data_IF_596784577867
#
_entry.id   IF_596784577867
#
_cell.length_a   1.000
_cell.length_b   1.000
_cell.length_c   1.000
_cell.angle_alpha   90.00
_cell.angle_beta   90.00
_cell.angle_gamma   90.00
#
_symmetry.space_group_name_H-M   'P 1'
#
loop_
_entity.id
_entity.type
_entity.pdbx_description
1 polymer ?
#
# COMPACT_ATOMS: atom_id res chain seq x y z
N UNK A 1 -15.52 15.06 55.98
CA UNK A 1 -16.17 14.92 54.81
C UNK A 1 -14.96 15.02 53.94
N UNK A 2 -14.58 13.78 53.26
CA UNK A 2 -13.30 14.18 52.05
C UNK A 2 -13.76 14.03 50.83
N UNK A 3 -13.89 15.53 49.87
CA UNK A 3 -14.35 15.31 48.83
C UNK A 3 -13.27 15.27 47.81
N UNK A 4 -13.97 13.73 47.23
CA UNK A 4 -12.60 13.58 46.00
C UNK A 4 -13.17 14.01 44.94
N UNK A 5 -11.95 14.37 44.43
CA UNK A 5 -11.49 15.45 43.37
C UNK A 5 -11.62 14.63 42.03
N UNK A 6 -12.78 14.77 41.45
CA UNK A 6 -13.34 14.14 40.46
C UNK A 6 -11.81 14.84 38.92
N UNK A 7 -10.94 13.76 39.13
CA UNK A 7 -9.64 13.92 37.88
C UNK A 7 -10.70 13.94 35.99
N UNK A 8 -11.35 14.86 35.85
CA UNK A 8 -11.38 14.86 34.35
C UNK A 8 -10.25 14.08 33.62
N UNK A 9 -10.36 13.22 32.86
CA UNK A 9 -9.14 12.76 32.26
C UNK A 9 -9.73 13.31 30.84
N UNK A 10 -8.38 14.16 30.77
CA UNK A 10 -7.97 14.85 29.36
C UNK A 10 -8.00 13.98 28.47
N UNK A 11 -8.96 13.82 27.22
CA UNK A 11 -8.55 12.75 26.15
C UNK A 11 -7.37 13.68 25.22
N UNK A 12 -6.45 13.09 25.63
CA UNK A 12 -5.36 13.47 24.35
C UNK A 12 -5.71 13.39 22.64
N UNK A 13 -5.76 14.93 22.39
CA UNK A 13 -7.14 14.86 21.23
C UNK A 13 -6.17 14.82 19.63
N UNK A 14 -4.79 14.72 20.37
CA UNK A 14 -3.59 14.89 19.48
C UNK A 14 -3.46 13.31 18.34
N UNK A 15 -4.16 13.32 18.05
CA UNK A 15 -4.37 12.20 16.55
C UNK A 15 -4.38 12.88 15.40
N UNK A 16 -2.62 13.25 14.66
CA UNK A 16 -3.27 13.26 13.74
C UNK A 16 -3.95 13.02 12.89
N UNK A 17 -4.53 13.74 12.09
CA UNK A 17 -5.67 12.88 11.09
C UNK A 17 -5.35 13.09 9.30
N UNK A 18 -4.90 12.30 8.77
CA UNK A 18 -4.73 12.37 7.30
C UNK A 18 -6.17 12.51 6.35
N UNK A 19 -6.05 13.25 5.29
CA UNK A 19 -6.89 13.21 4.45
C UNK A 19 -6.36 12.07 3.49
N UNK A 20 -7.09 11.32 2.37
CA UNK A 20 -6.96 10.60 1.74
C UNK A 20 -6.04 10.62 0.55
N UNK A 21 -5.59 11.95 0.21
CA UNK A 21 -4.70 12.37 -1.20
C UNK A 21 -3.64 12.14 0.01
N UNK A 22 -3.23 12.58 0.94
CA UNK A 22 -2.28 12.32 2.26
C UNK A 22 -1.56 10.73 2.57
N UNK A 23 -2.59 10.27 2.91
CA UNK A 23 -2.66 8.72 2.87
C UNK A 23 -1.94 8.06 1.43
N UNK A 24 -2.69 8.53 0.46
CA UNK A 24 -1.92 8.03 -0.92
C UNK A 24 -0.98 8.16 -1.33
N UNK A 25 -0.32 9.73 -1.23
CA UNK A 25 0.70 10.33 -1.47
C UNK A 25 2.19 9.33 -1.07
N UNK A 26 1.71 9.41 0.70
CA UNK A 26 2.70 8.55 1.55
C UNK A 26 2.29 7.04 0.98
N UNK A 27 2.21 6.51 0.67
CA UNK A 27 1.60 4.65 0.06
C UNK A 27 2.38 4.90 -1.40
N UNK A 28 2.31 5.63 -2.47
CA UNK A 28 3.20 5.91 -3.68
C UNK A 28 4.23 6.26 -2.76
N UNK A 29 5.16 6.63 -2.27
CA UNK A 29 6.72 7.57 -2.22
C UNK A 29 6.78 5.64 -1.22
N UNK A 30 6.22 5.23 -0.51
CA UNK A 30 6.62 3.89 0.30
C UNK A 30 6.72 2.74 -0.49
N UNK A 31 5.92 2.26 -1.69
CA UNK A 31 6.05 1.56 -2.38
C UNK A 31 6.67 1.72 -3.78
N UNK A 32 7.17 3.36 -3.74
CA UNK A 32 8.13 3.82 -4.89
C UNK A 32 7.16 3.37 -5.80
N UNK A 33 5.78 3.79 -6.29
CA UNK A 33 4.94 3.97 -7.15
C UNK A 33 4.26 5.51 -7.84
N UNK A 34 4.27 5.70 -8.67
CA UNK A 34 4.24 6.75 -9.92
C UNK A 34 2.58 7.17 -9.64
N UNK A 35 1.82 6.07 -9.71
CA UNK A 35 -0.18 6.49 -9.58
C UNK A 35 -0.12 4.69 -8.98
N UNK A 36 -1.35 5.24 -7.88
CA UNK A 36 -1.80 4.35 -7.33
C UNK A 36 -3.55 4.23 -8.14
N UNK A 37 -3.54 3.20 -8.75
CA UNK A 37 -4.72 2.38 -9.46
C UNK A 37 -5.78 1.86 -7.99
N UNK A 38 -5.56 1.13 -6.87
CA UNK A 38 -6.34 1.12 -5.75
C UNK A 38 -6.11 0.11 -4.81
N UNK A 39 -6.72 -0.24 -4.53
CA UNK A 39 -6.41 -1.11 -3.19
C UNK A 39 -6.90 -2.65 -3.08
N UNK A 40 -5.74 -3.38 -2.62
CA UNK A 40 -6.45 -4.89 -2.76
C UNK A 40 -7.29 -5.05 -1.12
N UNK A 41 -7.41 -6.36 -1.27
CA UNK A 41 -8.95 -6.98 -0.38
C UNK A 41 -7.67 -6.54 1.17
N UNK A 42 -6.65 -6.83 1.05
CA UNK A 42 -5.63 -6.49 2.30
C UNK A 42 -4.88 -5.50 2.93
N UNK A 43 -5.60 -3.74 1.79
CA UNK A 43 -4.75 -3.04 1.88
C UNK A 43 -3.26 -2.88 1.83
N UNK A 44 -3.49 -3.42 0.29
CA UNK A 44 -1.82 -3.38 -0.46
C UNK A 44 -2.33 -2.75 -1.39
N UNK A 45 -1.93 -1.37 -1.54
CA UNK A 45 -1.92 -0.91 -3.29
C UNK A 45 -1.13 -1.34 -4.11
N UNK A 46 -2.02 -0.96 -5.25
CA UNK A 46 -1.47 -1.72 -6.54
C UNK A 46 -1.70 -0.71 -7.55
N UNK A 47 -1.04 -0.33 -8.42
CA UNK A 47 -0.42 0.38 -9.50
C UNK A 47 0.46 0.41 -10.50
N UNK A 48 1.06 1.40 -10.42
CA UNK A 48 1.94 2.02 -11.43
C UNK A 48 3.74 2.33 -11.06
N UNK A 49 4.28 1.90 -11.14
CA UNK A 49 5.97 1.43 -9.90
C UNK A 49 6.79 2.91 -10.81
N UNK A 50 7.08 3.42 -9.81
CA UNK A 50 8.52 4.18 -10.23
C UNK A 50 9.70 3.24 -10.87
N UNK A 51 10.11 3.55 -11.96
CA UNK A 51 11.08 2.91 -12.93
C UNK A 51 10.78 1.56 -13.92
N UNK A 52 9.99 0.98 -13.45
CA UNK A 52 9.55 -0.25 -13.95
C UNK A 52 8.43 0.38 -15.28
N UNK A 53 8.33 1.04 -15.15
CA UNK A 53 7.34 1.64 -16.20
C UNK A 53 8.19 1.62 -17.51
N UNK A 54 9.37 1.61 -17.49
CA UNK A 54 10.31 1.49 -18.75
C UNK A 54 10.66 -0.17 -19.34
N UNK A 55 10.65 -1.06 -18.54
CA UNK A 55 11.07 -2.40 -19.05
C UNK A 55 9.67 -2.77 -19.37
N UNK A 56 8.20 -2.34 -18.97
CA UNK A 56 7.36 -3.47 -19.58
C UNK A 56 7.05 -2.76 -20.97
N UNK A 57 7.70 -1.80 -21.33
CA UNK A 57 7.48 -1.19 -23.21
C UNK A 57 8.54 -1.82 -23.36
N UNK A 58 9.40 -2.40 -22.87
CA UNK A 58 10.67 -3.19 -23.86
C UNK A 58 10.85 -4.73 -23.97
N UNK A 59 9.98 -5.21 -23.11
CA UNK A 59 9.81 -7.09 -22.77
C UNK A 59 9.31 -7.50 -24.28
N UNK A 60 10.33 -7.67 -25.34
CA UNK A 60 9.34 -8.78 -26.80
C UNK A 60 9.11 -9.66 -25.92
N UNK A 61 7.19 -9.87 -26.03
CA UNK A 61 6.45 -10.73 -25.86
C UNK A 61 7.04 -12.16 -26.39
N UNK A 62 8.03 -12.63 -25.10
CA UNK A 62 8.36 -14.30 -25.93
C UNK A 62 8.65 -15.29 -24.15
N UNK A 63 7.20 -15.33 -23.70
CA UNK A 63 7.28 -16.26 -22.43
C UNK A 63 6.88 -17.37 -23.23
N UNK A 64 7.71 -18.41 -23.97
CA UNK A 64 7.43 -19.32 -24.63
C UNK A 64 7.53 -20.14 -23.16
N UNK A 65 6.29 -20.47 -22.61
CA UNK A 65 5.85 -21.96 -21.61
C UNK A 65 6.50 -22.98 -22.03
N UNK A 66 7.93 -22.79 -21.17
CA UNK A 66 8.87 -24.59 -21.41
C UNK A 66 7.77 -25.22 -20.40
N UNK A 67 6.44 -25.88 -20.30
CA UNK A 67 6.18 -26.87 -19.54
C UNK A 67 6.71 -28.26 -19.78
N UNK A 68 8.09 -28.14 -18.85
CA UNK A 68 8.85 -29.54 -18.88
C UNK A 68 8.31 -30.26 -17.41
N UNK A 69 7.30 -29.72 -17.02
CA UNK A 69 6.51 -31.28 -16.22
C UNK A 69 5.84 -32.51 -16.06
N UNK A 70 6.81 -32.91 -17.07
CA UNK A 70 5.93 -34.38 -17.35
C UNK A 70 5.97 -35.06 -15.65
N UNK A 71 4.60 -35.33 -15.26
CA UNK A 71 4.09 -36.17 -14.32
C UNK A 71 4.23 -37.76 -14.42
N UNK A 72 5.45 -38.50 -14.14
CA UNK A 72 5.41 -39.74 -14.37
C UNK A 72 4.18 -40.83 -13.72
N UNK A 73 3.69 -41.08 -15.20
CA UNK A 73 2.48 -42.23 -14.38
C UNK A 73 3.17 -44.09 -13.44
#
# INVERSE_FOLDING_TARGET
MNKKKRIKKTKNNDVEIWTEEQYEEYLAELYDMEYVAGFTEGGVPYGIFNGEAKDWANTPESNKYNDDNEIPF
#
